data_IF_095473719384
#
_entry.id   IF_095473719384
#
_cell.length_a   1.000
_cell.length_b   1.000
_cell.length_c   1.000
_cell.angle_alpha   90.00
_cell.angle_beta   90.00
_cell.angle_gamma   90.00
#
_symmetry.space_group_name_H-M   'P 1'
#
loop_
_entity.id
_entity.type
_entity.pdbx_description
1 polymer ?
#
# COMPACT_ATOMS: atom_id res chain seq x y z
N UNK A 1 -23.15 28.09 -39.52
CA UNK A 1 -22.92 26.88 -38.41
C UNK A 1 -21.71 26.36 -38.97
N UNK A 2 -20.06 26.86 -38.79
CA UNK A 2 -19.05 26.59 -38.79
C UNK A 2 -18.86 25.50 -38.28
N UNK A 3 -18.09 24.20 -39.03
CA UNK A 3 -18.03 22.52 -39.09
C UNK A 3 -16.66 22.48 -38.39
N UNK A 4 -16.34 23.42 -37.02
CA UNK A 4 -15.16 23.02 -36.44
C UNK A 4 -14.43 21.61 -36.63
N UNK A 5 -13.30 21.57 -37.37
CA UNK A 5 -12.65 20.68 -37.69
C UNK A 5 -11.23 20.16 -36.70
N UNK A 6 -11.93 19.70 -35.59
CA UNK A 6 -10.58 19.44 -34.70
C UNK A 6 -9.60 18.63 -35.36
N UNK A 7 -8.50 18.69 -35.65
CA UNK A 7 -7.21 18.44 -35.58
C UNK A 7 -6.69 17.87 -34.79
N UNK A 8 -6.84 16.82 -35.05
CA UNK A 8 -6.29 15.49 -33.57
C UNK A 8 -4.97 15.91 -33.67
N UNK A 9 -4.42 16.33 -32.33
CA UNK A 9 -2.99 16.67 -31.82
C UNK A 9 -2.38 15.57 -32.19
N UNK A 10 -0.97 15.76 -33.38
CA UNK A 10 0.12 14.45 -33.15
C UNK A 10 1.21 15.34 -32.44
N UNK A 11 1.93 14.66 -31.28
CA UNK A 11 2.92 15.37 -31.14
C UNK A 11 4.05 14.45 -31.65
N UNK A 12 5.21 15.36 -32.09
CA UNK A 12 6.34 15.29 -32.94
C UNK A 12 7.58 14.89 -31.91
N UNK A 13 7.47 13.24 -31.36
CA UNK A 13 8.51 13.28 -30.89
C UNK A 13 9.57 12.77 -31.65
N UNK A 14 11.38 13.08 -31.15
CA UNK A 14 12.34 12.86 -31.85
C UNK A 14 13.02 11.58 -31.84
N UNK A 15 13.50 11.00 -32.69
CA UNK A 15 13.91 9.58 -32.49
C UNK A 15 15.00 8.81 -31.72
N UNK A 16 15.57 10.25 -30.80
CA UNK A 16 16.95 10.24 -30.27
C UNK A 16 16.72 11.37 -28.85
N UNK A 17 17.12 10.47 -27.99
CA UNK A 17 16.99 11.50 -26.74
C UNK A 17 17.48 12.84 -26.86
N UNK A 18 17.15 13.78 -26.43
CA UNK A 18 17.85 15.55 -26.15
C UNK A 18 18.97 15.07 -25.13
N UNK A 19 19.33 14.13 -24.08
CA UNK A 19 20.27 14.21 -22.80
C UNK A 19 20.20 12.69 -22.68
N UNK A 20 22.23 13.12 -22.37
CA UNK A 20 22.55 12.13 -21.65
C UNK A 20 21.81 11.30 -20.40
N UNK A 21 20.99 10.24 -20.48
CA UNK A 21 20.16 9.53 -19.92
C UNK A 21 18.93 9.80 -20.17
N UNK A 22 18.54 9.39 -21.31
CA UNK A 22 17.41 8.82 -22.34
C UNK A 22 15.60 9.68 -21.82
N UNK A 23 16.19 10.95 -21.66
CA UNK A 23 14.83 12.07 -21.79
C UNK A 23 14.72 12.58 -23.45
N UNK A 24 13.26 12.23 -23.56
CA UNK A 24 12.74 13.05 -25.18
C UNK A 24 12.19 14.09 -24.75
N UNK A 25 12.59 14.94 -25.03
CA UNK A 25 11.94 15.80 -25.23
C UNK A 25 11.06 16.56 -26.49
N UNK A 26 9.30 16.82 -26.76
CA UNK A 26 8.71 17.07 -28.09
C UNK A 26 9.95 18.22 -28.64
N UNK A 27 9.82 17.61 -30.01
CA UNK A 27 10.43 18.86 -31.28
C UNK A 27 9.16 20.05 -31.31
N UNK A 28 8.76 20.16 -30.19
CA UNK A 28 7.67 21.43 -30.68
C UNK A 28 7.72 22.11 -29.58
N UNK A 29 8.86 22.63 -29.13
CA UNK A 29 9.63 23.16 -28.21
C UNK A 29 9.21 25.00 -28.95
N UNK A 30 9.23 25.45 -29.73
CA UNK A 30 8.84 26.68 -30.57
C UNK A 30 8.21 26.87 -31.35
N UNK A 31 7.20 25.92 -31.66
CA UNK A 31 5.64 25.74 -32.52
C UNK A 31 4.49 25.33 -31.37
N UNK A 32 4.82 24.94 -29.74
CA UNK A 32 3.78 24.98 -28.92
C UNK A 32 3.04 26.14 -29.09
N UNK A 33 1.38 26.03 -29.25
CA UNK A 33 0.97 27.18 -28.84
C UNK A 33 0.88 27.95 -27.84
N UNK A 34 1.71 29.23 -27.58
CA UNK A 34 1.74 30.01 -26.53
C UNK A 34 0.99 29.52 -25.43
N UNK A 35 1.14 29.64 -24.08
CA UNK A 35 0.10 29.17 -23.04
C UNK A 35 -0.86 30.48 -22.83
N UNK A 36 -2.24 29.88 -23.37
CA UNK A 36 -2.73 31.40 -23.09
C UNK A 36 -2.94 32.07 -22.01
N UNK A 37 -2.43 32.94 -22.07
CA UNK A 37 -2.47 34.11 -20.99
C UNK A 37 -3.98 34.19 -20.13
N UNK A 38 -4.46 33.64 -20.61
CA UNK A 38 -6.15 33.13 -19.78
C UNK A 38 -6.19 31.38 -20.06
N UNK A 39 -7.03 30.63 -18.91
CA UNK A 39 -6.96 29.36 -18.96
C UNK A 39 -8.35 29.48 -19.83
N UNK A 40 -8.34 28.57 -20.81
CA UNK A 40 -9.97 28.02 -21.82
C UNK A 40 -11.18 28.11 -20.76
N UNK A 41 -12.29 28.66 -21.67
CA UNK A 41 -13.59 28.50 -20.78
C UNK A 41 -14.06 27.45 -20.30
N UNK A 42 -13.29 26.21 -21.09
CA UNK A 42 -13.96 24.75 -20.75
C UNK A 42 -13.50 24.58 -19.13
N UNK A 43 -11.99 24.78 -19.28
CA UNK A 43 -11.18 24.09 -18.19
C UNK A 43 -11.79 25.63 -16.80
N UNK A 44 -12.13 26.95 -17.07
CA UNK A 44 -12.67 27.01 -16.16
C UNK A 44 -14.29 26.65 -15.30
N UNK A 45 -15.10 26.12 -16.46
CA UNK A 45 -16.46 25.59 -16.48
C UNK A 45 -15.98 24.15 -15.74
N UNK A 46 -15.07 23.66 -15.68
CA UNK A 46 -14.70 22.21 -15.47
C UNK A 46 -14.58 23.02 -13.88
N UNK A 47 -14.07 23.66 -13.65
CA UNK A 47 -12.78 24.26 -12.07
C UNK A 47 -14.67 24.41 -11.50
N UNK A 48 -15.25 25.19 -11.99
CA UNK A 48 -16.89 25.71 -11.91
C UNK A 48 -17.98 24.82 -11.55
N UNK A 49 -17.60 23.66 -12.24
CA UNK A 49 -18.61 22.64 -12.21
C UNK A 49 -17.85 21.58 -11.12
N UNK A 50 -17.03 21.07 -10.53
CA UNK A 50 -16.38 20.42 -9.62
C UNK A 50 -16.05 21.61 -8.26
N UNK A 51 -15.65 22.55 -7.99
CA UNK A 51 -15.49 23.13 -7.20
C UNK A 51 -16.29 24.39 -7.20
N UNK A 52 -17.25 24.50 -7.54
CA UNK A 52 -18.45 25.89 -7.76
C UNK A 52 -19.47 25.69 -7.29
N UNK A 53 -19.83 24.54 -6.46
CA UNK A 53 -20.77 24.10 -5.69
C UNK A 53 -19.91 25.69 -4.40
N UNK A 54 -19.98 26.82 -4.10
CA UNK A 54 -19.89 27.93 -3.71
C UNK A 54 -20.49 27.22 -2.24
N UNK A 55 -19.40 26.95 -1.24
CA UNK A 55 -19.51 27.62 -0.07
C UNK A 55 -19.91 28.69 -0.15
N UNK A 56 -20.77 29.14 -0.06
CA UNK A 56 -21.56 30.47 0.50
C UNK A 56 -20.19 31.22 1.67
N UNK A 57 -19.23 31.40 1.47
CA UNK A 57 -18.23 31.66 2.63
C UNK A 57 -18.84 32.93 3.40
N UNK A 58 -20.03 33.31 4.29
CA UNK A 58 -20.85 34.03 4.64
C UNK A 58 -19.67 35.07 5.08
N UNK A 59 -18.42 35.03 5.00
CA UNK A 59 -17.30 35.88 5.63
C UNK A 59 -16.87 36.09 4.34
N UNK A 60 -16.53 36.90 3.22
CA UNK A 60 -15.64 37.82 2.25
C UNK A 60 -15.32 38.36 3.08
N UNK A 61 -15.66 38.92 4.10
CA UNK A 61 -14.62 40.18 4.53
C UNK A 61 -13.37 39.70 5.57
N UNK A 62 -13.65 38.13 5.95
CA UNK A 62 -12.52 37.26 6.41
C UNK A 62 -11.59 36.61 5.76
N UNK A 63 -11.83 36.29 4.23
CA UNK A 63 -10.95 35.67 3.36
C UNK A 63 -9.87 36.95 2.76
N UNK A 64 -10.27 38.19 2.72
CA UNK A 64 -9.62 39.27 2.83
C UNK A 64 -7.92 39.23 3.52
N UNK A 65 -8.34 39.39 4.65
CA UNK A 65 -7.59 39.23 5.66
C UNK A 65 -6.66 37.55 6.00
N UNK A 66 -7.56 36.55 5.22
CA UNK A 66 -7.14 35.04 5.56
C UNK A 66 -5.60 35.19 4.41
N UNK A 67 -4.30 35.20 5.50
CA UNK A 67 -3.05 35.21 5.15
C UNK A 67 -2.58 33.66 5.20
N UNK A 68 -2.84 33.05 4.14
CA UNK A 68 -2.02 31.89 3.85
C UNK A 68 -0.62 31.32 4.12
N UNK A 69 -0.08 30.96 5.30
CA UNK A 69 0.73 30.53 5.79
C UNK A 69 1.71 28.84 5.12
N UNK A 70 2.67 29.56 4.43
CA UNK A 70 3.20 28.66 3.50
C UNK A 70 3.56 27.68 4.76
N UNK A 71 3.92 26.45 4.27
CA UNK A 71 3.95 25.10 5.31
C UNK A 71 5.53 25.21 5.90
N UNK A 72 6.58 26.00 5.72
CA UNK A 72 8.01 26.04 5.97
C UNK A 72 7.62 26.98 6.94
N UNK A 73 6.85 27.85 7.23
CA UNK A 73 6.52 29.33 7.77
C UNK A 73 5.77 28.78 9.11
N UNK A 74 5.36 27.83 8.85
CA UNK A 74 4.05 27.12 9.80
C UNK A 74 5.22 26.71 11.37
N UNK A 75 4.70 26.84 12.75
CA UNK A 75 5.50 26.95 13.69
C UNK A 75 6.15 25.20 13.53
N UNK A 76 7.18 24.82 14.34
CA UNK A 76 7.42 23.81 14.19
C UNK A 76 6.53 22.31 14.55
N UNK A 77 5.59 22.68 15.84
CA UNK A 77 4.79 21.77 16.48
C UNK A 77 3.47 21.60 15.15
N UNK A 78 3.07 22.46 14.47
CA UNK A 78 2.33 22.09 13.66
C UNK A 78 2.66 21.70 12.39
N UNK A 79 3.92 21.42 11.26
CA UNK A 79 4.14 21.14 10.75
C UNK A 79 4.47 19.54 11.05
N UNK A 80 5.16 19.02 12.55
CA UNK A 80 5.07 18.12 13.23
C UNK A 80 3.77 17.04 12.91
N UNK A 81 2.75 17.89 13.11
CA UNK A 81 1.45 17.43 13.37
C UNK A 81 0.90 17.23 11.96
N UNK A 82 1.26 18.06 10.96
CA UNK A 82 0.69 17.95 9.43
C UNK A 82 1.27 16.27 9.34
N UNK A 83 2.91 16.18 9.55
CA UNK A 83 3.45 15.08 8.69
C UNK A 83 2.58 13.84 9.56
N UNK A 84 2.25 13.71 10.90
CA UNK A 84 1.92 12.97 12.28
C UNK A 84 0.70 12.29 11.19
N UNK A 85 -0.28 13.26 10.87
CA UNK A 85 -1.99 13.10 10.10
C UNK A 85 -1.46 12.79 8.37
N UNK A 86 -0.68 12.92 8.06
CA UNK A 86 0.26 12.67 6.43
C UNK A 86 0.05 10.89 6.77
N UNK A 87 0.48 9.95 7.85
CA UNK A 87 0.86 8.92 7.78
C UNK A 87 -0.03 7.87 7.44
N UNK A 88 0.16 7.06 6.55
CA UNK A 88 -1.23 5.81 6.63
C UNK A 88 -1.93 5.92 7.51
N UNK A 89 -3.29 5.14 7.93
CA UNK A 89 -3.16 4.57 9.02
C UNK A 89 -3.08 3.06 8.55
N UNK A 90 -3.89 2.00 9.12
CA UNK A 90 -3.83 0.73 9.23
C UNK A 90 -3.60 0.26 7.56
N UNK A 91 -2.52 -0.35 7.62
CA UNK A 91 -2.30 -1.00 5.53
C UNK A 91 -2.02 -2.41 5.63
N UNK A 92 -2.36 -3.19 4.80
CA UNK A 92 -2.36 -4.63 4.68
C UNK A 92 -0.60 -4.37 3.85
N UNK A 93 0.06 -5.05 4.83
CA UNK A 93 1.33 -5.49 4.04
C UNK A 93 1.32 -6.96 3.83
N UNK A 94 1.00 -7.51 2.15
CA UNK A 94 1.13 -9.06 1.82
C UNK A 94 2.58 -9.40 1.79
N UNK A 95 2.61 -10.56 2.32
CA UNK A 95 3.72 -11.69 2.64
C UNK A 95 3.91 -12.69 1.10
N UNK A 96 4.29 -12.64 0.07
CA UNK A 96 4.21 -13.64 -0.74
C UNK A 96 5.70 -14.43 -1.05
N UNK A 97 5.09 -15.46 -0.69
CA UNK A 97 6.06 -16.76 -1.29
C UNK A 97 6.18 -17.49 -2.38
N UNK A 98 6.95 -18.00 -3.52
CA UNK A 98 6.80 -18.82 -4.40
C UNK A 98 7.77 -19.26 -4.86
N UNK A 99 8.04 -21.17 -4.81
CA UNK A 99 8.88 -21.71 -4.97
C UNK A 99 10.26 -21.18 -4.00
N UNK A 100 9.55 -21.15 -2.51
CA UNK A 100 10.89 -20.52 -1.59
C UNK A 100 11.15 -19.13 -1.73
N UNK A 101 10.86 -18.75 -2.50
CA UNK A 101 11.27 -17.14 -2.99
C UNK A 101 10.40 -16.48 -2.15
N UNK A 102 10.87 -15.06 -1.48
CA UNK A 102 9.79 -14.03 -0.49
C UNK A 102 10.26 -12.93 -1.26
N UNK A 103 9.36 -12.04 -1.60
CA UNK A 103 8.72 -10.55 -1.54
C UNK A 103 7.55 -9.58 -0.50
N UNK A 104 8.11 -8.93 -0.79
CA UNK A 104 6.25 -7.73 -0.20
C UNK A 104 6.06 -7.03 -1.32
N UNK A 105 4.66 -6.68 -1.33
CA UNK A 105 4.08 -6.13 -2.22
C UNK A 105 3.35 -5.29 -1.23
N UNK A 106 3.76 -4.06 -1.12
CA UNK A 106 3.04 -2.56 -0.58
C UNK A 106 3.77 -1.18 -1.17
N UNK A 107 2.73 -0.06 -1.42
CA UNK A 107 3.64 1.25 -1.21
C UNK A 107 3.59 1.85 -0.20
N UNK A 108 4.94 2.21 -0.47
CA UNK A 108 5.98 2.34 0.92
C UNK A 108 5.09 3.53 1.26
N UNK A 109 5.32 3.91 2.84
CA UNK A 109 4.51 5.61 3.34
C UNK A 109 5.26 6.42 2.34
N UNK A 110 4.48 7.41 1.77
CA UNK A 110 4.98 8.57 1.14
C UNK A 110 6.05 9.63 1.47
N UNK A 111 5.64 9.42 3.29
CA UNK A 111 6.14 10.44 4.08
C UNK A 111 7.48 10.12 3.89
N UNK A 112 8.02 9.14 3.91
CA UNK A 112 9.37 8.35 3.75
C UNK A 112 10.31 9.44 2.51
N UNK A 113 9.72 9.72 1.77
CA UNK A 113 10.28 10.22 0.65
C UNK A 113 9.80 11.39 -0.02
N UNK A 114 9.42 12.55 0.78
CA UNK A 114 8.82 13.94 0.82
C UNK A 114 9.55 14.51 1.20
N UNK A 115 9.90 14.77 2.57
CA UNK A 115 11.68 15.50 2.64
C UNK A 115 11.84 15.28 4.00
N UNK A 116 13.50 15.74 4.46
CA UNK A 116 14.00 15.20 5.71
C UNK A 116 13.09 15.22 6.83
N UNK A 117 11.89 16.17 6.93
CA UNK A 117 11.35 16.56 8.00
C UNK A 117 9.92 15.17 8.20
N UNK A 118 9.70 15.29 6.90
CA UNK A 118 8.83 14.01 7.44
C UNK A 118 8.68 12.66 6.93
N UNK A 119 10.22 12.28 6.66
CA UNK A 119 11.23 11.17 6.67
C UNK A 119 11.45 11.14 8.40
N UNK A 120 11.78 11.81 8.74
CA UNK A 120 12.21 11.86 10.44
C UNK A 120 10.90 11.27 11.34
N UNK A 121 9.74 12.10 10.78
CA UNK A 121 8.28 11.76 11.71
C UNK A 121 8.09 10.50 11.31
N UNK A 122 7.73 9.77 9.72
CA UNK A 122 7.67 8.39 9.62
C UNK A 122 8.74 7.39 10.36
N UNK A 123 9.48 7.64 10.25
CA UNK A 123 10.82 6.77 10.71
C UNK A 123 10.54 6.86 12.16
N UNK A 124 9.89 7.30 13.35
CA UNK A 124 9.19 7.52 14.56
C UNK A 124 8.46 6.31 14.48
N UNK A 125 8.02 6.34 13.62
CA UNK A 125 6.40 5.00 13.76
C UNK A 125 7.00 3.67 13.18
N UNK A 126 7.56 3.76 11.91
CA UNK A 126 7.58 2.58 11.01
C UNK A 126 9.20 2.28 11.16
N UNK A 127 9.58 0.75 11.26
CA UNK A 127 10.66 0.42 11.25
C UNK A 127 10.52 -0.96 10.06
N UNK A 128 12.00 -0.96 9.67
CA UNK A 128 12.44 -2.03 8.98
C UNK A 128 12.12 -3.27 9.16
N UNK A 129 11.11 -3.59 8.49
CA UNK A 129 11.00 -5.44 8.50
C UNK A 129 11.67 -5.80 7.69
N UNK A 130 13.02 -6.56 8.67
CA UNK A 130 13.72 -7.78 8.33
C UNK A 130 13.38 -9.19 7.53
N UNK A 131 12.42 -9.07 5.96
CA UNK A 131 12.70 -10.00 5.32
C UNK A 131 14.15 -10.33 4.73
N UNK A 132 14.09 -11.22 4.65
CA UNK A 132 15.48 -11.68 3.66
C UNK A 132 14.77 -12.02 2.17
N UNK A 133 14.64 -11.28 1.47
CA UNK A 133 13.74 -11.47 0.19
C UNK A 133 15.12 -11.99 -1.10
N UNK A 134 14.91 -12.68 -1.51
CA UNK A 134 15.57 -13.29 -2.58
C UNK A 134 15.89 -12.46 -3.96
N UNK A 135 14.64 -11.65 -4.10
CA UNK A 135 14.55 -11.20 -5.16
C UNK A 135 13.76 -9.80 -5.27
N UNK A 136 14.29 -8.94 -3.50
CA UNK A 136 13.50 -7.53 -3.69
C UNK A 136 14.93 -7.27 -3.02
N UNK A 137 15.02 -6.18 -3.35
CA UNK A 137 16.27 -5.01 -2.35
C UNK A 137 15.07 -4.00 -2.06
N UNK A 138 13.93 -4.14 -2.09
CA UNK A 138 13.07 -2.83 -1.56
C UNK A 138 13.25 -2.90 -0.06
N UNK A 139 13.32 -1.84 0.34
CA UNK A 139 13.41 -1.73 1.99
C UNK A 139 12.06 -1.59 2.27
N UNK A 140 11.25 -2.81 3.24
CA UNK A 140 10.02 -2.70 3.66
C UNK A 140 10.39 -2.09 5.01
N UNK A 141 9.19 -0.93 4.95
CA UNK A 141 8.81 -0.39 6.61
C UNK A 141 7.51 -0.82 6.41
N UNK A 142 7.55 -1.13 7.94
CA UNK A 142 6.29 -1.54 8.89
C UNK A 142 5.93 -0.83 10.50
N UNK A 143 4.78 -0.57 10.34
CA UNK A 143 4.04 -0.15 11.89
C UNK A 143 4.04 -1.36 12.79
N UNK A 144 4.54 -2.26 13.04
CA UNK A 144 3.94 -3.37 14.20
C UNK A 144 2.74 -2.90 15.06
N UNK A 145 2.23 -1.61 15.08
CA UNK A 145 0.24 -1.35 16.11
C UNK A 145 -0.37 -1.22 15.03
N UNK A 146 -0.37 -0.92 13.98
CA UNK A 146 -1.15 -0.59 13.10
C UNK A 146 -1.06 -1.52 11.48
N UNK A 147 -0.17 -1.56 11.32
CA UNK A 147 -0.09 -2.39 9.92
C UNK A 147 -1.02 -3.71 9.91
N UNK A 148 -1.37 -4.99 9.01
CA UNK A 148 -1.98 -5.91 9.32
C UNK A 148 -0.80 -6.69 8.42
N UNK A 149 -0.09 -8.19 8.91
CA UNK A 149 0.99 -8.73 7.98
C UNK A 149 -0.27 -9.55 7.54
N UNK A 150 -0.48 -9.77 5.54
CA UNK A 150 -1.45 -10.42 5.39
C UNK A 150 -0.64 -11.88 4.64
N UNK A 151 -0.54 -13.06 5.12
CA UNK A 151 0.02 -14.03 4.62
C UNK A 151 -0.96 -14.73 3.75
N UNK A 152 -1.05 -14.18 2.63
CA UNK A 152 -2.08 -14.38 1.09
C UNK A 152 -1.73 -15.42 0.28
N UNK A 153 -2.82 -15.74 -0.91
CA UNK A 153 -2.55 -16.90 -1.73
C UNK A 153 -1.31 -16.12 -2.84
N UNK A 154 -0.02 -16.74 -2.75
CA UNK A 154 0.93 -17.36 -3.92
C UNK A 154 1.27 -18.85 -3.76
N UNK A 155 0.23 -19.24 -4.44
CA UNK A 155 0.60 -20.97 -4.78
C UNK A 155 1.20 -21.69 -3.89
N UNK A 156 0.55 -21.52 -2.10
CA UNK A 156 0.99 -22.23 -1.14
C UNK A 156 0.18 -23.71 -0.96
N UNK A 157 -0.46 -23.62 -2.40
CA UNK A 157 -1.24 -25.02 -2.75
C UNK A 157 -0.63 -26.22 -2.62
N UNK A 158 0.86 -26.25 -2.23
CA UNK A 158 1.22 -27.84 -2.29
C UNK A 158 1.86 -27.28 -0.67
N UNK A 159 2.08 -26.82 0.05
CA UNK A 159 3.10 -26.67 1.39
C UNK A 159 2.49 -26.76 2.69
N UNK A 160 1.76 -27.65 3.20
CA UNK A 160 0.92 -27.75 4.39
C UNK A 160 1.71 -27.28 5.43
N UNK A 161 3.45 -28.30 5.51
CA UNK A 161 3.69 -27.82 6.57
C UNK A 161 5.20 -26.65 6.71
N UNK A 162 4.58 -25.69 5.70
CA UNK A 162 5.63 -24.69 5.11
C UNK A 162 5.28 -23.76 6.09
N UNK A 163 3.90 -22.99 6.50
CA UNK A 163 3.80 -21.62 6.64
C UNK A 163 4.69 -21.07 7.65
N UNK A 164 4.91 -21.74 8.84
CA UNK A 164 5.45 -20.97 9.92
C UNK A 164 6.94 -21.69 9.34
N UNK A 165 7.40 -22.24 8.92
CA UNK A 165 8.83 -22.37 8.36
C UNK A 165 9.60 -21.63 7.45
N UNK A 166 8.27 -20.94 6.57
CA UNK A 166 8.25 -19.74 5.30
C UNK A 166 8.48 -18.77 5.88
N UNK A 167 7.57 -18.40 7.30
CA UNK A 167 7.71 -16.98 8.10
C UNK A 167 8.89 -17.00 8.97
N UNK A 168 9.19 -18.10 9.25
CA UNK A 168 11.18 -18.21 9.90
C UNK A 168 11.90 -18.37 9.13
N UNK A 169 11.90 -18.52 7.86
CA UNK A 169 12.81 -18.22 6.88
C UNK A 169 12.83 -16.75 5.87
N UNK A 170 11.67 -17.09 5.93
CA UNK A 170 11.26 -15.52 5.23
C UNK A 170 11.49 -14.09 6.57
N UNK A 171 10.78 -14.07 7.41
CA UNK A 171 10.63 -12.80 8.48
C UNK A 171 11.67 -13.04 9.48
N UNK A 172 12.39 -12.35 9.90
CA UNK A 172 13.21 -12.41 11.25
C UNK A 172 12.56 -12.99 12.09
N UNK A 173 12.98 -14.03 13.20
CA UNK A 173 11.82 -14.19 13.80
C UNK A 173 11.35 -12.76 15.07
N UNK A 174 12.60 -12.03 15.15
CA UNK A 174 12.35 -10.72 16.27
C UNK A 174 11.25 -9.51 15.98
N UNK A 175 11.06 -9.89 14.07
CA UNK A 175 10.18 -8.85 13.65
C UNK A 175 8.45 -9.43 13.99
N UNK A 176 8.78 -10.92 13.89
CA UNK A 176 7.36 -11.22 14.01
C UNK A 176 6.67 -11.32 15.17
N UNK A 177 7.83 -11.89 16.19
CA UNK A 177 7.49 -11.16 17.79
C UNK A 177 6.66 -9.78 17.85
N UNK A 178 6.94 -8.94 17.11
CA UNK A 178 6.55 -7.77 17.11
C UNK A 178 5.03 -7.41 16.29
N UNK A 179 4.68 -8.41 15.43
CA UNK A 179 3.61 -7.99 14.93
C UNK A 179 2.53 -8.28 15.72
N UNK A 180 1.30 -7.08 16.03
CA UNK A 180 0.39 -6.99 16.34
C UNK A 180 -0.90 -7.43 15.88
N UNK A 181 -1.01 -7.31 14.63
CA UNK A 181 -1.50 -7.64 13.31
C UNK A 181 -1.56 -8.41 12.16
N UNK A 182 -2.19 -9.45 12.39
CA UNK A 182 -2.18 -10.55 11.06
C UNK A 182 -3.39 -10.79 10.55
N UNK A 183 -3.15 -11.52 9.23
CA UNK A 183 -4.38 -11.48 8.59
C UNK A 183 -3.98 -12.79 7.49
N UNK A 184 -4.93 -13.94 7.78
CA UNK A 184 -4.59 -15.29 6.60
C UNK A 184 -5.49 -15.65 5.79
N UNK A 185 -5.59 -15.97 4.35
CA UNK A 185 -6.03 -16.46 3.71
C UNK A 185 -6.75 -18.04 4.20
N UNK A 186 -8.12 -17.77 4.03
CA UNK A 186 -8.99 -18.96 4.97
C UNK A 186 -9.08 -20.20 4.51
N UNK A 187 -8.41 -20.12 3.32
CA UNK A 187 -8.00 -21.68 3.11
C UNK A 187 -6.69 -22.04 3.68
N UNK A 188 -5.93 -21.44 3.88
CA UNK A 188 -4.70 -21.53 4.34
C UNK A 188 -4.71 -22.14 6.38
N UNK A 189 -5.90 -21.22 6.80
CA UNK A 189 -6.60 -21.24 7.68
C UNK A 189 -7.13 -22.08 8.47
N UNK A 190 -7.98 -22.53 7.46
CA UNK A 190 -8.52 -24.03 7.40
C UNK A 190 -7.65 -25.23 7.68
N UNK A 191 -7.18 -25.04 6.72
CA UNK A 191 -5.85 -26.13 6.66
C UNK A 191 -4.85 -26.47 8.07
N UNK A 192 -4.44 -25.10 8.29
CA UNK A 192 -3.85 -25.06 9.72
C UNK A 192 -4.96 -25.62 11.05
N UNK A 193 -6.00 -25.60 10.69
CA UNK A 193 -6.53 -26.14 11.88
C UNK A 193 -7.21 -27.86 11.75
N UNK A 194 -7.57 -28.10 10.60
CA UNK A 194 -7.43 -29.80 10.16
C UNK A 194 -6.51 -30.21 10.46
N UNK A 195 -5.11 -29.63 10.57
CA UNK A 195 -3.94 -30.63 11.44
C UNK A 195 -3.81 -30.57 12.84
N UNK A 196 -4.87 -30.01 13.08
CA UNK A 196 -4.76 -29.82 14.86
C UNK A 196 -6.29 -30.72 15.28
N UNK A 197 -7.32 -31.33 14.36
CA UNK A 197 -8.55 -32.05 14.56
C UNK A 197 -8.27 -33.54 13.85
N UNK A 198 -7.81 -33.53 13.29
CA UNK A 198 -7.33 -35.08 12.30
C UNK A 198 -7.35 -36.42 13.15
N UNK A 199 -7.57 -37.26 13.12
CA UNK A 199 -6.76 -38.41 14.02
C UNK A 199 -5.43 -39.35 13.50
N UNK A 200 -5.79 -39.19 12.11
CA UNK A 200 -4.59 -39.92 11.82
C UNK A 200 -3.93 -39.82 10.46
N UNK A 201 -2.43 -38.80 10.22
CA UNK A 201 -1.59 -39.71 9.23
C UNK A 201 -0.09 -39.31 10.27
N UNK A 202 0.03 -40.95 9.97
CA UNK A 202 1.46 -41.34 10.86
C UNK A 202 2.22 -40.96 9.92
N UNK A 203 2.72 -39.34 9.87
CA UNK A 203 4.15 -39.23 8.79
C UNK A 203 5.26 -39.06 10.67
N UNK A 204 5.88 -40.23 10.52
CA UNK A 204 6.61 -39.83 11.40
C UNK A 204 7.79 -39.07 10.88
N UNK A 205 7.74 -37.96 11.30
CA UNK A 205 8.61 -36.68 11.04
C UNK A 205 9.27 -36.63 12.30
N UNK A 206 10.62 -37.02 12.44
CA UNK A 206 11.23 -36.71 13.90
C UNK A 206 11.10 -36.01 14.21
N UNK A 207 11.38 -35.46 15.34
CA UNK A 207 11.55 -33.73 16.14
C UNK A 207 10.48 -32.95 16.46
N UNK A 208 9.37 -33.33 17.45
CA UNK A 208 8.47 -32.70 18.18
C UNK A 208 8.82 -30.97 18.43
N UNK A 209 8.90 -30.37 17.57
CA UNK A 209 8.63 -29.10 17.53
C UNK A 209 8.16 -27.95 16.31
N UNK A 210 7.19 -28.61 16.19
CA UNK A 210 6.43 -27.82 14.88
C UNK A 210 5.91 -26.60 15.76
N UNK A 211 6.72 -25.01 15.38
CA UNK A 211 6.04 -24.21 16.17
C UNK A 211 4.59 -23.88 15.99
N UNK A 212 3.83 -23.43 17.12
CA UNK A 212 2.42 -23.02 17.01
C UNK A 212 2.37 -22.00 16.15
N UNK A 213 1.54 -21.52 15.35
CA UNK A 213 1.32 -20.13 14.74
C UNK A 213 1.27 -19.16 16.25
N UNK A 214 0.68 -19.04 17.45
CA UNK A 214 0.66 -18.30 18.53
C UNK A 214 2.22 -18.30 18.95
N UNK A 215 3.14 -19.34 18.49
CA UNK A 215 3.98 -18.86 19.12
C UNK A 215 5.63 -18.10 18.49
N UNK A 216 4.77 -18.02 17.09
CA UNK A 216 5.25 -17.04 15.88
C UNK A 216 5.19 -15.46 16.24
N UNK A 217 3.43 -15.35 16.83
CA UNK A 217 3.54 -13.90 17.47
C UNK A 217 2.67 -13.64 18.62
N UNK A 218 3.90 -14.07 19.52
CA UNK A 218 3.70 -13.72 21.10
C UNK A 218 2.85 -12.40 21.52
N UNK A 219 2.80 -11.44 20.49
CA UNK A 219 2.42 -10.01 20.77
C UNK A 219 0.66 -9.76 19.58
N UNK A 220 0.43 -11.21 19.00
CA UNK A 220 -0.57 -10.83 18.49
C UNK A 220 -1.80 -10.72 19.02
N UNK A 221 -2.42 -9.32 19.24
CA UNK A 221 -3.46 -8.77 18.79
C UNK A 221 -4.57 -9.09 18.64
N UNK A 222 -4.71 -8.85 16.94
CA UNK A 222 -5.94 -9.53 16.19
C UNK A 222 -5.21 -10.18 14.99
N UNK A 223 -5.88 -11.27 15.00
CA UNK A 223 -5.60 -12.35 13.24
C UNK A 223 -7.38 -12.48 12.97
N UNK A 224 -7.47 -11.53 11.64
CA UNK A 224 -8.08 -12.21 10.73
C UNK A 224 -8.08 -13.57 9.77
N UNK A 225 -9.63 -13.56 9.79
CA UNK A 225 -9.44 -14.78 8.30
C UNK A 225 -9.70 -13.94 7.18
N UNK A 226 -9.23 -13.93 5.72
CA UNK A 226 -9.49 -13.39 4.92
C UNK A 226 -10.25 -14.83 3.50
N UNK A 227 -11.29 -14.40 2.95
CA UNK A 227 -12.52 -15.18 2.32
C UNK A 227 -11.97 -14.52 0.76
N UNK A 228 -10.70 -15.38 0.22
CA UNK A 228 -11.00 -14.37 -1.60
C UNK A 228 -12.03 -15.17 -2.05
N UNK A 229 -13.07 -14.76 -3.14
CA UNK A 229 -13.76 -15.14 -3.85
C UNK A 229 -13.33 -15.69 -5.09
N UNK A 230 -14.10 -16.92 -5.19
CA UNK A 230 -12.86 -17.82 -6.38
C UNK A 230 -13.40 -17.22 -7.80
N UNK A 231 -14.08 -16.34 -7.79
CA UNK A 231 -14.30 -15.34 -9.25
C UNK A 231 -13.20 -14.59 -9.58
N UNK A 232 -12.22 -14.75 -8.68
CA UNK A 232 -10.76 -13.36 -8.57
C UNK A 232 -9.98 -14.51 -8.80
N UNK A 233 -10.21 -15.88 -8.83
CA UNK A 233 -8.80 -16.40 -8.83
C UNK A 233 -8.01 -16.63 -10.26
N UNK A 234 -7.50 -16.19 -11.21
CA UNK A 234 -6.91 -16.19 -12.41
C UNK A 234 -7.01 -17.88 -12.58
N UNK A 235 -7.65 -18.41 -13.86
CA UNK A 235 -7.83 -19.66 -14.49
C UNK A 235 -6.37 -20.02 -14.99
N UNK A 236 -5.11 -19.34 -15.23
CA UNK A 236 -4.29 -19.65 -15.21
C UNK A 236 -2.97 -18.52 -15.02
N UNK A 237 -1.89 -19.03 -14.15
CA UNK A 237 -0.64 -18.64 -13.91
C UNK A 237 0.35 -18.08 -14.73
N UNK A 238 0.01 -16.69 -15.42
CA UNK A 238 1.18 -15.64 -16.14
C UNK A 238 1.05 -15.27 -15.20
N UNK A 239 2.69 -14.21 -14.42
CA UNK A 239 2.78 -13.48 -13.93
C UNK A 239 2.82 -12.32 -14.68
N UNK A 240 1.10 -11.54 -14.49
CA UNK A 240 0.52 -10.50 -15.24
C UNK A 240 0.26 -9.79 -14.30
N UNK A 241 0.95 -8.81 -13.32
CA UNK A 241 0.56 -7.92 -12.12
C UNK A 241 -0.57 -6.41 -12.96
N UNK A 242 -1.96 -7.24 -12.45
CA UNK A 242 -3.01 -6.68 -12.64
C UNK A 242 -3.30 -6.28 -10.97
N UNK A 243 -3.48 -5.05 -11.25
CA UNK A 243 -3.77 -4.54 -9.52
C UNK A 243 -5.38 -4.84 -9.37
N UNK A 244 -5.17 -5.76 -8.34
CA UNK A 244 -6.69 -5.98 -8.12
C UNK A 244 -6.65 -5.46 -6.51
N UNK A 245 -7.71 -4.44 -6.47
CA UNK A 245 -8.51 -3.67 -5.09
C UNK A 245 -8.87 -5.13 -4.51
N UNK A 246 -8.42 -5.66 -3.41
CA UNK A 246 -8.75 -6.58 -2.55
C UNK A 246 -10.18 -6.05 -1.71
N UNK A 247 -11.31 -6.18 -1.49
CA UNK A 247 -11.69 -5.15 -0.45
C UNK A 247 -11.39 -6.62 0.38
N UNK A 248 -10.45 -6.20 1.05
CA UNK A 248 -10.66 -7.35 2.41
C UNK A 248 -11.91 -6.51 3.91
N UNK A 249 -12.40 -7.95 4.09
CA UNK A 249 -13.62 -8.04 4.96
C UNK A 249 -12.70 -8.71 5.87
N UNK A 250 -12.46 -7.79 6.91
CA UNK A 250 -12.61 -8.02 8.23
C UNK A 250 -13.52 -8.11 9.06
N UNK A 251 -13.97 -9.57 9.36
CA UNK A 251 -14.51 -9.94 10.39
C UNK A 251 -14.00 -9.95 11.67
N UNK A 252 -13.98 -8.87 12.53
CA UNK A 252 -14.08 -8.66 13.43
C UNK A 252 -14.75 -9.41 14.59
N UNK A 253 -14.39 -10.07 15.51
CA UNK A 253 -15.25 -11.03 16.78
C UNK A 253 -15.67 -9.51 17.61
N UNK A 254 -16.93 -9.53 17.15
CA UNK A 254 -17.50 -8.05 17.93
C UNK A 254 -17.89 -8.10 19.54
N UNK A 255 -16.45 -7.94 19.80
CA UNK A 255 -16.62 -7.17 21.57
C UNK A 255 -15.44 -6.13 21.48
N UNK A 256 -14.79 -5.20 20.52
CA UNK A 256 -14.36 -3.68 21.29
C UNK A 256 -15.16 -2.73 20.24
N UNK A 257 -15.85 -1.90 20.88
CA UNK A 257 -16.31 -1.23 20.19
C UNK A 257 -16.12 0.59 20.22
N UNK A 258 -14.37 -0.01 19.84
CA UNK A 258 -13.35 1.61 19.78
C UNK A 258 -13.71 1.55 18.43
N UNK A 259 -13.98 2.60 17.58
CA UNK A 259 -14.27 3.30 16.22
C UNK A 259 -12.58 3.49 15.95
N UNK A 260 -11.95 2.55 14.75
CA UNK A 260 -11.27 2.24 14.14
C UNK A 260 -11.11 3.86 13.25
N UNK A 261 -10.62 4.92 13.58
CA UNK A 261 -10.29 5.97 12.87
C UNK A 261 -9.19 5.54 11.81
N UNK A 262 -9.43 6.03 10.15
CA UNK A 262 -8.49 5.90 9.20
C UNK A 262 -7.36 7.34 9.79
#
# INVERSE_FOLDING_TARGET
MATGVTSSFVPSWPNQPHIEGGCFLPNDDGTRTPYPETPPQSVLDIVKATYGQTFTLENTQDMKNAKFHLFPKLPFELRKRIWWYSLPGARVIEFYCVEGKYWMEEEQPIALYVCQESRKTALNVYKVLNCKPEHTTAITYFDYNVDILYLGIGDISSCQYMLVEMLQRGIKRGDLELAQHAAIDNDLLSQLLWIHLGPFLHLQSSKDNCPHLSSLFPALHSLASIVVPSATKPRSYQPKFENYSVDIIVATDGYSGKEFRP
#
